data_IF_945643270625
#
_entry.id   IF_945643270625
#
_cell.length_a   1.000
_cell.length_b   1.000
_cell.length_c   1.000
_cell.angle_alpha   90.00
_cell.angle_beta   90.00
_cell.angle_gamma   90.00
#
_symmetry.space_group_name_H-M   'P 1'
#
loop_
_entity.id
_entity.type
_entity.pdbx_description
1 polymer ?
#
# COMPACT_ATOMS: atom_id res chain seq x y z
N UNK A 1 84.22 29.20 13.40
CA UNK A 1 83.96 27.68 14.45
C UNK A 1 82.69 28.34 14.23
N UNK A 2 81.77 27.32 13.42
CA UNK A 2 80.14 27.23 13.50
C UNK A 2 79.89 27.14 15.12
N UNK A 3 78.69 27.72 14.90
CA UNK A 3 77.80 27.31 16.31
C UNK A 3 76.50 26.63 15.66
N UNK A 4 76.09 25.44 15.92
CA UNK A 4 74.88 24.86 15.01
C UNK A 4 73.97 25.57 15.63
N UNK A 5 72.81 26.13 14.77
CA UNK A 5 71.47 25.88 15.25
C UNK A 5 70.51 24.45 15.86
N UNK A 6 70.70 23.86 16.95
CA UNK A 6 69.60 23.26 17.45
C UNK A 6 67.92 23.82 17.21
N UNK A 7 67.68 23.44 15.99
CA UNK A 7 65.93 23.25 15.90
C UNK A 7 65.63 22.25 16.50
N UNK A 8 64.63 22.45 17.54
CA UNK A 8 63.99 21.80 18.38
C UNK A 8 62.59 21.55 17.39
N UNK A 9 62.69 20.10 16.76
CA UNK A 9 61.72 19.49 16.20
C UNK A 9 60.72 18.70 16.97
N UNK A 10 60.49 19.38 18.21
CA UNK A 10 59.38 19.06 19.33
C UNK A 10 57.90 19.01 18.40
N UNK A 11 57.26 17.47 17.90
CA UNK A 11 56.11 17.02 18.12
C UNK A 11 54.82 17.95 18.51
N UNK A 12 54.20 18.40 17.41
CA UNK A 12 53.12 18.81 17.02
C UNK A 12 52.32 18.44 16.15
N UNK A 13 52.83 17.47 15.11
CA UNK A 13 51.99 16.99 13.83
C UNK A 13 51.06 15.40 14.21
N UNK A 14 51.23 15.06 15.56
CA UNK A 14 50.33 13.14 16.17
C UNK A 14 49.30 13.97 16.79
N UNK A 15 49.02 15.16 17.79
CA UNK A 15 47.88 16.10 18.08
C UNK A 15 47.19 16.28 17.60
N UNK A 16 47.09 16.85 16.32
CA UNK A 16 46.00 17.38 15.83
C UNK A 16 45.54 16.39 14.91
N UNK A 17 46.25 15.67 14.35
CA UNK A 17 45.95 14.46 13.17
C UNK A 17 44.58 13.38 14.37
N UNK A 18 45.08 13.01 15.42
CA UNK A 18 44.27 12.64 16.38
C UNK A 18 42.77 12.80 16.42
N UNK A 19 43.21 14.19 16.79
CA UNK A 19 41.86 14.94 17.00
C UNK A 19 41.25 15.25 15.73
N UNK A 20 41.34 15.49 14.68
CA UNK A 20 40.91 15.15 13.72
C UNK A 20 39.89 14.07 13.49
N UNK A 21 41.23 13.32 13.04
CA UNK A 21 40.65 11.67 12.82
C UNK A 21 39.48 11.09 14.28
N UNK A 22 39.48 11.29 15.36
CA UNK A 22 38.43 11.49 16.11
C UNK A 22 37.06 12.05 15.90
N UNK A 23 37.20 13.56 15.24
CA UNK A 23 35.70 14.50 14.66
C UNK A 23 35.13 13.41 13.28
N UNK A 24 36.16 13.61 12.66
CA UNK A 24 35.90 12.48 11.11
C UNK A 24 34.96 11.22 11.73
N UNK A 25 35.55 10.63 12.83
CA UNK A 25 34.82 8.88 13.07
C UNK A 25 33.51 9.57 14.19
N UNK A 26 33.69 10.55 15.09
CA UNK A 26 32.29 10.64 15.60
C UNK A 26 31.34 11.08 14.50
N UNK A 27 31.70 11.93 13.52
CA UNK A 27 30.93 12.34 12.48
C UNK A 27 30.28 10.66 11.61
N UNK A 28 31.09 10.10 11.44
CA UNK A 28 30.59 8.98 10.46
C UNK A 28 29.59 8.06 11.55
N UNK A 29 30.03 7.92 12.90
CA UNK A 29 28.71 7.32 13.58
C UNK A 29 27.98 8.08 13.47
N UNK A 30 27.97 9.10 13.88
CA UNK A 30 26.50 9.92 14.05
C UNK A 30 25.53 10.14 12.23
N UNK A 31 26.60 10.03 11.64
CA UNK A 31 25.59 10.09 9.84
C UNK A 31 25.05 8.55 10.02
N UNK A 32 26.03 7.76 10.18
CA UNK A 32 25.76 5.91 10.03
C UNK A 32 24.18 5.57 11.13
N UNK A 33 24.69 6.03 12.35
CA UNK A 33 23.13 6.02 13.23
C UNK A 33 22.20 6.55 12.49
N UNK A 34 21.76 7.62 11.95
CA UNK A 34 20.72 8.89 11.32
C UNK A 34 20.62 7.46 10.05
N UNK A 35 21.36 7.62 9.30
CA UNK A 35 21.01 6.83 8.00
C UNK A 35 20.63 5.50 8.33
N UNK A 36 20.98 4.74 9.54
CA UNK A 36 19.90 3.62 9.75
C UNK A 36 18.96 3.37 10.23
N UNK A 37 18.64 4.52 11.14
CA UNK A 37 17.26 4.92 11.58
C UNK A 37 16.47 5.56 10.64
N UNK A 38 16.86 6.06 10.09
CA UNK A 38 15.88 6.17 8.74
C UNK A 38 15.66 5.10 7.59
N UNK A 39 16.82 4.34 7.89
CA UNK A 39 16.80 3.23 6.68
C UNK A 39 15.52 2.08 7.24
N UNK A 40 15.43 2.17 8.72
CA UNK A 40 15.19 1.00 9.36
C UNK A 40 13.23 1.29 9.50
N UNK A 41 13.37 2.98 9.61
CA UNK A 41 11.66 3.65 9.24
C UNK A 41 11.25 3.51 7.89
N UNK A 42 12.01 3.47 7.30
CA UNK A 42 11.50 3.22 6.16
C UNK A 42 10.66 1.73 5.69
N UNK A 43 12.27 0.92 5.57
CA UNK A 43 11.88 -0.33 5.76
C UNK A 43 10.37 -1.11 6.16
N UNK A 44 10.25 -0.17 7.86
CA UNK A 44 8.89 -0.42 8.39
C UNK A 44 7.98 -0.42 7.84
N UNK A 45 7.61 1.13 7.15
CA UNK A 45 6.94 1.60 6.02
C UNK A 45 6.28 0.59 5.35
N UNK A 46 7.23 0.45 4.27
CA UNK A 46 7.15 0.13 2.83
C UNK A 46 6.86 -0.89 3.10
N UNK A 47 6.63 -2.06 4.36
CA UNK A 47 6.34 -3.47 4.71
C UNK A 47 4.58 -3.40 4.68
N UNK A 48 4.30 -2.50 5.13
CA UNK A 48 3.00 -2.19 5.60
C UNK A 48 2.29 -1.04 4.12
N UNK A 49 3.27 -0.24 3.60
CA UNK A 49 2.39 0.37 2.73
C UNK A 49 1.96 -0.77 1.14
N UNK A 50 3.16 -1.70 0.82
CA UNK A 50 3.09 -2.88 -0.05
C UNK A 50 1.42 -3.84 0.49
N UNK A 51 1.78 -4.02 1.56
CA UNK A 51 0.68 -4.68 2.19
C UNK A 51 -0.44 -4.20 1.62
N UNK A 52 -0.93 -2.99 2.30
CA UNK A 52 -1.76 -2.58 2.56
C UNK A 52 -2.60 -1.68 0.46
N UNK A 53 -1.55 -1.44 -0.05
CA UNK A 53 -1.40 -0.82 -1.80
C UNK A 53 -1.88 -2.20 -2.28
N UNK A 54 -1.31 -3.34 -2.11
CA UNK A 54 -2.30 -4.98 -3.06
C UNK A 54 -3.41 -4.60 -2.58
N UNK A 55 -4.05 -4.53 -1.42
CA UNK A 55 -5.13 -4.99 -0.98
C UNK A 55 -6.26 -3.72 -1.52
N UNK A 56 -6.18 -2.16 -1.24
CA UNK A 56 -6.59 -1.17 -1.79
C UNK A 56 -6.65 -1.13 -3.22
N UNK A 57 -5.80 -1.61 -3.94
CA UNK A 57 -5.96 -1.56 -5.14
C UNK A 57 -6.63 -2.50 -5.26
N UNK A 58 -7.06 -3.85 -5.28
CA UNK A 58 -7.65 -5.25 -5.51
C UNK A 58 -9.39 -4.78 -5.28
N UNK A 59 -9.55 -4.15 -4.10
CA UNK A 59 -10.75 -3.47 -3.46
C UNK A 59 -11.08 -2.58 -4.61
N UNK A 60 -10.08 -1.54 -4.66
CA UNK A 60 -10.40 -0.53 -5.89
C UNK A 60 -11.25 -0.89 -7.01
N UNK A 61 -10.17 -1.83 -7.79
CA UNK A 61 -10.32 -2.12 -9.24
C UNK A 61 -11.63 -2.94 -9.35
N UNK A 62 -12.11 -3.71 -8.19
CA UNK A 62 -13.20 -4.89 -8.50
C UNK A 62 -14.51 -3.79 -8.08
N UNK A 63 -14.49 -3.26 -7.51
CA UNK A 63 -15.63 -1.84 -7.11
C UNK A 63 -15.93 -1.23 -8.22
N UNK A 64 -14.64 -0.41 -9.07
CA UNK A 64 -14.94 -0.39 -10.07
C UNK A 64 -14.82 -0.91 -12.02
N UNK A 65 -14.61 -1.98 -11.44
CA UNK A 65 -15.19 -3.12 -12.67
C UNK A 65 -16.47 -2.60 -12.44
N UNK A 66 -17.14 -3.50 -11.07
CA UNK A 66 -18.91 -3.38 -11.35
C UNK A 66 -19.37 -2.28 -11.56
N UNK A 67 -18.71 -0.95 -11.16
CA UNK A 67 -19.63 0.56 -11.44
C UNK A 67 -19.73 0.60 -12.94
N UNK A 68 -18.31 0.32 -13.83
CA UNK A 68 -17.90 -0.19 -15.53
C UNK A 68 -19.02 -0.77 -16.05
N UNK A 69 -19.44 -1.80 -15.33
CA UNK A 69 -20.35 -2.80 -15.98
C UNK A 69 -21.77 -2.17 -15.43
N UNK A 70 -22.03 -1.60 -14.37
CA UNK A 70 -23.30 -0.87 -13.98
C UNK A 70 -23.48 0.33 -14.74
N UNK A 71 -22.59 1.35 -14.72
CA UNK A 71 -22.69 2.66 -15.86
C UNK A 71 -23.21 1.62 -17.53
N UNK A 72 -22.51 0.73 -18.43
CA UNK A 72 -22.71 0.18 -19.22
C UNK A 72 -24.14 -0.49 -19.60
N UNK A 73 -24.77 -1.17 -18.65
CA UNK A 73 -25.95 -1.47 -18.46
C UNK A 73 -26.65 -0.48 -18.47
N UNK A 74 -26.99 0.99 -17.43
CA UNK A 74 -28.07 1.73 -17.84
C UNK A 74 -27.47 2.57 -18.93
N UNK A 75 -26.48 2.38 -20.08
CA UNK A 75 -26.61 3.58 -20.90
C UNK A 75 -27.29 2.70 -22.39
N UNK A 76 -27.31 1.37 -22.00
CA UNK A 76 -27.77 0.48 -23.07
C UNK A 76 -28.84 -0.75 -22.46
N UNK A 77 -29.56 -0.22 -21.33
CA UNK A 77 -30.78 -0.39 -20.67
C UNK A 77 -31.95 -0.65 -22.21
N UNK A 78 -32.26 0.00 -22.63
CA UNK A 78 -32.95 -0.28 -23.62
C UNK A 78 -32.84 -1.37 -24.53
N UNK A 79 -31.55 -1.98 -24.85
CA UNK A 79 -30.64 -2.96 -26.04
C UNK A 79 -31.28 -4.42 -24.83
N UNK A 80 -31.34 -3.73 -23.70
CA UNK A 80 -31.22 -5.22 -22.86
C UNK A 80 -32.52 -4.81 -22.31
N UNK A 81 -33.43 -4.54 -22.50
CA UNK A 81 -35.13 -4.42 -22.25
C UNK A 81 -34.95 -4.26 -20.66
N UNK A 82 -34.12 -3.63 -19.85
CA UNK A 82 -33.83 -3.09 -18.62
C UNK A 82 -34.81 -2.00 -18.45
N UNK A 83 -35.64 -1.96 -17.20
CA UNK A 83 -36.15 -0.64 -16.79
C UNK A 83 -35.46 0.23 -15.94
N UNK A 84 -35.03 1.12 -16.03
CA UNK A 84 -34.32 2.12 -15.54
C UNK A 84 -34.08 1.93 -14.02
N UNK A 85 -35.60 2.03 -13.37
CA UNK A 85 -35.72 1.38 -12.03
C UNK A 85 -35.59 0.22 -11.45
N UNK A 86 -34.84 -0.53 -12.66
CA UNK A 86 -34.08 -1.69 -12.02
C UNK A 86 -32.42 -1.43 -11.72
N UNK A 87 -32.17 -0.39 -12.39
CA UNK A 87 -30.62 -0.07 -12.23
C UNK A 87 -30.56 1.17 -11.55
N UNK A 88 -31.56 1.86 -10.32
CA UNK A 88 -31.25 2.52 -9.26
C UNK A 88 -30.46 2.05 -8.03
N UNK A 89 -29.33 2.44 -7.66
CA UNK A 89 -28.08 2.01 -6.73
C UNK A 89 -27.45 0.76 -7.14
N UNK A 90 -27.04 0.56 -8.59
CA UNK A 90 -26.56 -0.72 -9.03
C UNK A 90 -24.55 -0.12 -8.27
N UNK A 91 -24.76 1.47 -8.99
CA UNK A 91 -22.95 1.71 -8.57
C UNK A 91 -22.44 1.95 -7.07
N UNK A 92 -21.37 1.56 -6.42
CA UNK A 92 -20.98 2.15 -5.53
C UNK A 92 -20.18 3.52 -5.77
N UNK A 93 -20.66 4.06 -4.74
CA UNK A 93 -19.81 5.06 -4.35
C UNK A 93 -18.97 5.65 -4.18
N UNK A 94 -18.06 6.34 -4.88
CA UNK A 94 -16.72 6.19 -4.26
C UNK A 94 -15.95 4.87 -4.81
N UNK A 95 -15.71 4.49 -5.64
CA UNK A 95 -15.22 3.33 -5.90
C UNK A 95 -13.59 3.10 -5.52
N UNK A 96 -13.47 4.28 -5.93
CA UNK A 96 -11.92 4.56 -6.07
C UNK A 96 -11.61 4.72 -4.19
N UNK A 97 -11.89 4.86 -3.26
CA UNK A 97 -11.27 4.77 -2.59
C UNK A 97 -11.71 3.02 -1.51
N UNK A 98 -12.05 2.06 -2.54
CA UNK A 98 -11.94 0.83 -2.15
C UNK A 98 -13.16 0.40 -0.74
N UNK A 99 -13.78 1.26 -0.78
CA UNK A 99 -14.92 1.57 0.16
C UNK A 99 -13.69 1.27 1.83
N UNK A 100 -12.80 2.04 1.95
CA UNK A 100 -11.93 2.25 2.91
C UNK A 100 -12.39 2.43 4.37
N UNK A 101 -11.99 1.38 5.36
CA UNK A 101 -12.58 1.70 7.00
C UNK A 101 -11.68 2.71 7.71
N UNK A 102 -10.97 3.46 6.81
CA UNK A 102 -9.78 4.51 7.73
C UNK A 102 -10.31 5.73 7.26
N UNK A 103 -10.86 5.92 5.74
CA UNK A 103 -11.88 6.64 5.38
C UNK A 103 -12.53 7.19 5.69
N UNK A 104 -13.44 6.36 6.16
CA UNK A 104 -15.06 6.32 6.39
C UNK A 104 -14.75 6.63 8.39
N UNK A 105 -13.54 7.04 9.02
CA UNK A 105 -13.56 7.18 9.87
C UNK A 105 -13.90 5.51 11.01
N UNK A 106 -14.42 4.70 10.85
CA UNK A 106 -14.72 3.40 11.36
C UNK A 106 -13.51 3.07 12.29
N UNK A 107 -11.84 3.30 11.34
CA UNK A 107 -11.07 2.65 12.97
C UNK A 107 -9.99 3.69 12.97
N UNK A 108 -9.51 4.10 14.01
CA UNK A 108 -9.03 4.67 14.63
C UNK A 108 -7.85 4.56 14.95
N UNK A 109 -6.84 5.03 13.68
CA UNK A 109 -5.57 4.12 13.18
C UNK A 109 -4.74 5.09 14.13
N UNK A 110 -4.86 6.07 15.28
CA UNK A 110 -4.02 6.54 16.18
C UNK A 110 -3.91 5.59 17.73
N UNK A 111 -4.78 4.97 17.62
CA UNK A 111 -4.85 4.47 19.43
C UNK A 111 -3.99 2.97 19.53
N UNK A 112 -3.58 2.07 18.43
CA UNK A 112 -3.10 0.77 18.43
C UNK A 112 -2.39 0.31 17.18
N UNK A 113 -1.14 1.02 16.83
CA UNK A 113 -0.27 0.51 15.84
C UNK A 113 0.22 -0.99 15.54
N UNK A 114 -0.47 -2.07 16.16
CA UNK A 114 0.05 -3.20 16.37
C UNK A 114 -0.77 -4.58 15.47
N UNK A 115 -1.96 -3.78 14.57
CA UNK A 115 -2.29 -5.01 13.39
C UNK A 115 -2.70 -4.37 12.33
N UNK A 116 -2.04 -3.77 11.17
CA UNK A 116 -2.13 -3.52 9.81
C UNK A 116 -2.77 -5.17 9.34
N UNK A 117 -2.25 -6.37 9.61
CA UNK A 117 -2.75 -7.35 9.24
C UNK A 117 -4.23 -7.64 9.51
N UNK A 118 -4.65 -7.06 10.75
CA UNK A 118 -6.38 -7.50 11.06
C UNK A 118 -7.11 -6.52 10.62
N UNK A 119 -6.60 -4.86 10.04
CA UNK A 119 -7.04 -3.98 9.44
C UNK A 119 -7.25 -4.36 7.80
N UNK A 120 -6.12 -5.16 7.47
CA UNK A 120 -6.36 -5.59 5.66
C UNK A 120 -7.52 -6.31 5.60
N UNK A 121 -7.44 -7.44 7.00
CA UNK A 121 -8.45 -8.69 6.55
C UNK A 121 -9.96 -7.73 6.88
N UNK A 122 -9.77 -7.09 7.46
CA UNK A 122 -11.32 -6.52 7.94
C UNK A 122 -12.10 -5.99 6.62
N UNK A 123 -10.72 -4.90 6.20
CA UNK A 123 -10.90 -4.04 4.23
C UNK A 123 -11.29 -4.92 3.82
N UNK A 124 -11.19 -6.26 3.54
CA UNK A 124 -11.00 -7.20 2.27
C UNK A 124 -12.31 -7.69 2.64
N UNK A 125 -12.87 -8.63 4.00
CA UNK A 125 -14.29 -9.02 4.39
C UNK A 125 -15.28 -7.81 3.77
N UNK A 126 -15.01 -6.23 4.31
CA UNK A 126 -16.37 -5.81 4.17
C UNK A 126 -16.63 -5.76 2.57
N UNK A 127 -15.27 -5.11 1.36
CA UNK A 127 -15.81 -5.42 0.26
C UNK A 127 -15.56 -6.28 -0.26
N UNK A 128 -15.53 -8.16 -0.18
CA UNK A 128 -16.56 -9.22 -0.02
C UNK A 128 -17.43 -9.20 -0.09
N UNK A 129 -18.35 -8.46 1.05
CA UNK A 129 -19.50 -8.42 1.26
C UNK A 129 -20.26 -7.39 0.68
N UNK A 130 -19.80 -6.70 0.18
CA UNK A 130 -20.56 -5.69 -0.36
C UNK A 130 -20.94 -5.89 -1.66
N UNK A 131 -19.42 -6.42 -2.63
CA UNK A 131 -19.59 -7.09 -3.90
C UNK A 131 -20.57 -7.73 -3.92
N UNK A 132 -20.73 -9.20 -2.85
CA UNK A 132 -21.51 -9.94 -2.75
C UNK A 132 -23.08 -9.74 -2.78
N UNK A 133 -23.63 -8.66 -1.93
CA UNK A 133 -24.86 -8.05 -1.84
C UNK A 133 -25.19 -7.32 -2.58
N UNK A 134 -24.47 -6.87 -3.34
CA UNK A 134 -24.72 -5.93 -4.88
C UNK A 134 -25.06 -7.35 -5.62
N UNK A 135 -24.53 -7.99 -5.63
CA UNK A 135 -24.69 -9.40 -6.71
C UNK A 135 -26.12 -10.12 -6.60
N UNK A 136 -26.10 -9.69 -5.23
CA UNK A 136 -27.65 -10.60 -5.23
C UNK A 136 -28.82 -10.06 -4.91
N UNK A 137 -29.06 -8.52 -5.41
CA UNK A 137 -29.26 -7.68 -5.19
C UNK A 137 -29.97 -7.60 -7.02
N UNK A 138 -28.68 -7.85 -7.82
CA UNK A 138 -28.77 -7.31 -9.48
C UNK A 138 -28.71 -8.54 -10.02
N UNK A 139 -28.74 -9.94 -9.44
CA UNK A 139 -28.24 -11.44 -10.39
C UNK A 139 -29.20 -11.46 -11.17
N UNK A 140 -30.84 -10.80 -11.53
CA UNK A 140 -31.62 -11.41 -12.16
C UNK A 140 -31.75 -10.30 -13.58
N UNK A 141 -30.93 -8.80 -13.28
CA UNK A 141 -30.96 -7.85 -13.65
C UNK A 141 -29.47 -8.37 -14.88
N UNK A 142 -28.50 -8.83 -14.51
CA UNK A 142 -27.22 -9.63 -15.26
C UNK A 142 -27.60 -10.29 -16.20
N UNK A 143 -28.59 -11.70 -15.40
CA UNK A 143 -29.29 -12.89 -15.92
C UNK A 143 -30.45 -12.53 -17.65
N UNK A 144 -30.87 -11.41 -17.52
CA UNK A 144 -31.76 -10.32 -18.20
C UNK A 144 -31.16 -10.47 -19.42
N UNK A 145 -29.91 -9.11 -19.24
CA UNK A 145 -28.87 -9.04 -20.19
C UNK A 145 -27.85 -9.41 -20.63
N UNK A 146 -28.09 -11.08 -20.15
CA UNK A 146 -27.05 -12.09 -20.70
C UNK A 146 -25.95 -11.75 -20.44
N UNK A 147 -25.24 -10.79 -19.44
CA UNK A 147 -24.09 -10.42 -19.07
C UNK A 147 -23.38 -11.59 -18.64
N UNK A 148 -21.93 -12.26 -18.85
CA UNK A 148 -21.45 -12.64 -17.83
C UNK A 148 -21.07 -11.75 -16.26
N UNK A 149 -21.67 -12.15 -15.31
CA UNK A 149 -21.22 -10.79 -14.05
C UNK A 149 -19.65 -10.58 -14.08
N UNK A 150 -19.81 -9.57 -13.75
CA UNK A 150 -17.86 -9.00 -13.64
C UNK A 150 -17.08 -10.23 -12.18
N UNK A 151 -17.10 -11.35 -12.47
CA UNK A 151 -16.04 -12.53 -11.33
C UNK A 151 -15.05 -11.02 -11.21
N UNK A 152 -14.60 -11.33 -9.76
CA UNK A 152 -13.35 -11.55 -9.11
C UNK A 152 -12.83 -12.91 -9.59
N UNK A 153 -12.63 -13.36 -10.74
CA UNK A 153 -12.06 -14.44 -10.60
C UNK A 153 -10.61 -14.12 -11.43
N UNK A 154 -9.03 -14.29 -10.26
CA UNK A 154 -8.20 -15.05 -10.65
C UNK A 154 -7.41 -14.77 -9.70
N UNK A 155 -7.43 -15.41 -8.13
CA UNK A 155 -7.24 -16.05 -7.28
C UNK A 155 -7.19 -17.30 -7.04
N UNK A 156 -6.75 -18.14 -8.01
CA UNK A 156 -6.89 -19.43 -8.29
C UNK A 156 -5.90 -20.47 -9.24
N UNK A 157 -4.41 -19.78 -8.76
CA UNK A 157 -3.26 -20.24 -9.17
C UNK A 157 -1.86 -19.44 -9.07
N UNK A 158 -1.34 -19.31 -7.82
CA UNK A 158 0.09 -19.14 -7.74
C UNK A 158 0.58 -19.57 -6.35
N UNK A 159 0.10 -20.77 -6.35
CA UNK A 159 0.37 -21.82 -5.02
C UNK A 159 0.96 -22.50 -6.15
N UNK A 160 2.57 -23.71 -6.07
CA UNK A 160 3.09 -23.78 -7.29
C UNK A 160 3.97 -23.28 -8.53
N UNK A 161 4.90 -22.57 -8.24
CA UNK A 161 6.09 -22.35 -8.42
C UNK A 161 7.46 -22.20 -7.68
N UNK A 162 7.31 -23.64 -6.70
CA UNK A 162 8.72 -24.12 -6.22
C UNK A 162 9.57 -24.36 -6.80
N UNK A 163 10.37 -23.04 -7.64
CA UNK A 163 11.86 -23.26 -8.02
C UNK A 163 12.64 -23.85 -7.02
N UNK A 164 12.83 -25.07 -6.88
CA UNK A 164 14.22 -25.70 -6.46
C UNK A 164 15.28 -25.12 -7.54
N UNK A 165 15.99 -24.40 -6.66
CA UNK A 165 17.73 -23.95 -7.55
C UNK A 165 18.72 -24.17 -5.81
#
# INVERSE_FOLDING_TARGET
MESDTEADFGGKEDFSSKQEFSKIQRNLISSGFREGAAAGKDAAFQSGFDAGYATGFEAGFSLGKWNGCADTLSKNASVFGLDASELVDCEFKNARHGLCQICKGKVNCCKNPKDNSALIKTQKDVVTKALEEQRSKFHLVFEKAGVREPLVRDQEKSEDNQIHV
#
